data_IF_747562271020
#
_entry.id   IF_747562271020
#
_cell.length_a   1.000
_cell.length_b   1.000
_cell.length_c   1.000
_cell.angle_alpha   90.00
_cell.angle_beta   90.00
_cell.angle_gamma   90.00
#
_symmetry.space_group_name_H-M   'P 1'
#
loop_
_entity.id
_entity.type
_entity.pdbx_description
1 polymer ?
#
# COMPACT_ATOMS: atom_id res chain seq x y z
N UNK A 1 -3.25 5.78 -24.69
CA UNK A 1 -3.98 4.42 -24.48
C UNK A 1 -2.51 3.97 -23.48
N UNK A 2 -2.40 4.46 -22.00
CA UNK A 2 -1.98 3.32 -21.12
C UNK A 2 -1.14 4.56 -20.00
N UNK A 3 -2.56 4.56 -19.77
CA UNK A 3 -1.78 4.95 -18.19
C UNK A 3 -3.74 4.87 -17.58
N UNK A 4 -3.45 3.50 -16.76
CA UNK A 4 -4.33 3.71 -15.38
C UNK A 4 -3.47 2.55 -14.76
N UNK A 5 -2.63 3.45 -13.88
CA UNK A 5 -2.12 2.88 -12.44
C UNK A 5 -2.84 3.17 -11.33
N UNK A 6 -3.18 2.01 -11.04
CA UNK A 6 -4.46 2.63 -9.62
C UNK A 6 -3.40 2.45 -8.23
N UNK A 7 -3.94 2.78 -7.28
CA UNK A 7 -3.54 2.87 -5.81
C UNK A 7 -3.52 1.95 -4.76
N UNK A 8 -2.14 1.51 -5.00
CA UNK A 8 -1.94 0.76 -3.70
C UNK A 8 -1.06 0.09 -3.05
N UNK A 9 -1.51 0.52 -1.41
CA UNK A 9 -0.23 0.33 -0.74
C UNK A 9 -0.50 -0.97 -0.38
N UNK A 10 -0.56 -2.36 -1.04
CA UNK A 10 -0.81 -3.39 -0.50
C UNK A 10 0.86 -4.38 0.18
N UNK A 11 1.06 -4.14 1.40
CA UNK A 11 1.50 -4.71 2.09
C UNK A 11 1.91 -5.63 1.96
N UNK A 12 2.71 -6.54 1.31
CA UNK A 12 3.05 -7.90 0.82
C UNK A 12 4.04 -8.12 1.46
N UNK A 13 4.15 -8.87 2.84
CA UNK A 13 5.52 -9.64 3.33
C UNK A 13 5.37 -11.14 3.17
N UNK A 14 6.41 -11.23 2.01
CA UNK A 14 6.55 -12.90 2.00
C UNK A 14 6.32 -13.86 2.38
N UNK A 15 5.21 -14.65 2.43
CA UNK A 15 5.30 -16.31 3.54
C UNK A 15 6.76 -17.24 3.78
N UNK A 16 7.70 -16.46 2.81
CA UNK A 16 8.96 -17.15 3.10
C UNK A 16 9.91 -16.48 4.53
N UNK A 17 9.33 -15.36 5.19
CA UNK A 17 9.48 -14.91 5.96
C UNK A 17 9.21 -15.42 7.63
N UNK A 18 8.37 -16.34 7.61
CA UNK A 18 7.47 -17.39 9.07
C UNK A 18 7.75 -18.70 8.29
N UNK A 19 8.63 -19.13 9.24
CA UNK A 19 8.81 -20.36 9.58
C UNK A 19 9.33 -19.92 11.25
N UNK A 20 7.92 -20.27 11.87
CA UNK A 20 7.58 -20.53 13.75
C UNK A 20 7.16 -21.32 13.66
N UNK A 21 7.50 -22.59 13.93
CA UNK A 21 6.90 -23.78 14.86
C UNK A 21 7.26 -25.23 14.58
N UNK A 22 8.30 -25.82 15.06
CA UNK A 22 8.24 -27.43 15.25
C UNK A 22 9.25 -27.74 13.60
N UNK A 23 10.67 -27.32 13.53
CA UNK A 23 11.79 -27.92 12.69
C UNK A 23 11.34 -28.91 11.77
N UNK A 24 11.34 -29.16 10.26
CA UNK A 24 12.70 -28.94 9.81
C UNK A 24 13.34 -27.90 9.17
N UNK A 25 15.19 -28.29 9.70
CA UNK A 25 15.94 -27.42 8.58
C UNK A 25 15.24 -26.82 7.24
N UNK A 26 14.62 -25.69 7.39
CA UNK A 26 14.36 -24.87 6.48
C UNK A 26 16.07 -24.39 5.35
N UNK A 27 16.28 -24.86 4.69
CA UNK A 27 17.50 -24.05 4.18
C UNK A 27 16.87 -22.97 3.59
N UNK A 28 17.76 -21.53 3.70
CA UNK A 28 17.63 -20.60 3.31
C UNK A 28 17.33 -20.25 1.99
N UNK A 29 15.92 -20.29 1.49
CA UNK A 29 15.43 -20.37 0.13
C UNK A 29 16.01 -19.15 -0.14
N UNK A 30 16.80 -18.60 -0.79
CA UNK A 30 17.11 -17.42 -1.89
C UNK A 30 16.43 -17.72 -2.87
N UNK A 31 15.31 -16.65 -3.32
CA UNK A 31 15.01 -17.30 -4.27
C UNK A 31 13.96 -16.10 -5.26
N UNK A 32 13.61 -16.33 -6.21
CA UNK A 32 13.28 -15.39 -7.33
C UNK A 32 12.09 -15.98 -7.99
N UNK A 33 11.02 -15.64 -7.22
CA UNK A 33 9.35 -15.67 -8.01
C UNK A 33 9.19 -14.59 -8.81
N UNK A 34 8.49 -14.64 -10.17
CA UNK A 34 7.47 -13.97 -10.98
C UNK A 34 5.87 -14.89 -11.33
N UNK A 35 4.98 -13.65 -11.98
CA UNK A 35 3.83 -13.92 -11.81
C UNK A 35 2.61 -12.93 -12.30
N UNK A 36 1.85 -12.76 -11.95
CA UNK A 36 1.09 -11.78 -12.28
C UNK A 36 -0.64 -11.61 -11.60
N UNK A 37 -0.74 -10.15 -11.36
CA UNK A 37 -1.75 -10.27 -10.56
C UNK A 37 -2.80 -9.04 -11.20
N UNK A 38 -3.78 -8.95 -10.22
CA UNK A 38 -5.00 -7.72 -9.90
C UNK A 38 -4.84 -6.89 -9.41
N UNK A 39 -4.93 -5.83 -9.36
CA UNK A 39 -4.98 -4.82 -8.19
C UNK A 39 -6.23 -3.83 -8.44
N UNK A 40 -6.96 -3.46 -7.37
CA UNK A 40 -8.25 -2.95 -7.54
C UNK A 40 -8.57 -1.66 -6.59
N UNK A 41 -9.26 -1.07 -6.46
CA UNK A 41 -9.49 0.05 -5.52
C UNK A 41 -10.99 0.75 -5.67
N UNK A 42 -11.41 1.07 -5.02
CA UNK A 42 -12.44 1.74 -4.96
C UNK A 42 -12.32 2.97 -4.41
N UNK A 43 -12.36 3.66 -5.69
CA UNK A 43 -12.19 5.09 -5.61
C UNK A 43 -12.46 6.08 -4.47
N UNK A 44 -11.56 7.06 -4.31
CA UNK A 44 -11.53 8.06 -3.22
C UNK A 44 -11.87 8.85 -3.15
N UNK A 45 -11.42 10.27 -4.55
CA UNK A 45 -11.72 11.25 -5.17
C UNK A 45 -12.97 11.44 -5.88
N UNK A 46 -14.05 12.93 -6.15
CA UNK A 46 -15.26 12.81 -6.59
C UNK A 46 -15.07 12.52 -7.72
N UNK A 47 -16.22 11.07 -7.80
CA UNK A 47 -16.73 10.40 -9.38
C UNK A 47 -15.82 9.74 -10.03
N UNK A 48 -14.35 9.41 -9.03
CA UNK A 48 -13.32 7.55 -9.09
C UNK A 48 -14.36 6.76 -9.56
N UNK A 49 -14.59 6.21 -10.31
CA UNK A 49 -15.05 4.46 -10.57
C UNK A 49 -13.87 3.70 -9.53
N UNK A 50 -14.66 2.57 -9.29
CA UNK A 50 -13.36 1.41 -9.10
C UNK A 50 -13.20 1.03 -10.27
N UNK A 51 -11.89 0.94 -10.31
CA UNK A 51 -10.44 0.40 -11.11
C UNK A 51 -10.06 -1.00 -10.52
N UNK A 52 -10.00 -1.66 -12.00
CA UNK A 52 -8.99 -2.99 -11.62
C UNK A 52 -7.46 -2.87 -13.20
N UNK A 53 -6.29 -3.00 -12.04
CA UNK A 53 -5.05 -3.02 -13.00
C UNK A 53 -4.65 -4.43 -12.85
N UNK A 54 -4.63 -4.61 -14.08
CA UNK A 54 -2.97 -5.97 -14.26
C UNK A 54 -1.76 -5.75 -13.84
N UNK A 55 -0.86 -6.36 -13.35
CA UNK A 55 0.40 -6.04 -12.62
C UNK A 55 1.37 -6.74 -12.50
N UNK A 56 2.33 -6.89 -13.17
CA UNK A 56 3.59 -7.81 -12.67
C UNK A 56 3.56 -7.99 -11.30
N UNK A 57 4.23 -9.04 -10.89
CA UNK A 57 4.24 -9.70 -9.71
C UNK A 57 6.12 -9.82 -9.99
N UNK A 58 6.96 -9.28 -9.26
CA UNK A 58 7.99 -10.22 -9.34
C UNK A 58 8.37 -9.64 -7.63
N UNK A 59 9.52 -10.99 -7.22
CA UNK A 59 10.01 -11.13 -5.80
C UNK A 59 11.34 -11.86 -5.72
N UNK A 60 12.39 -11.55 -4.89
CA UNK A 60 13.57 -11.60 -4.82
C UNK A 60 13.93 -11.52 -3.02
N UNK A 61 14.06 -12.84 -2.66
CA UNK A 61 14.62 -12.69 -1.36
C UNK A 61 15.72 -13.06 -1.02
N UNK A 62 16.56 -12.46 -0.86
CA UNK A 62 18.50 -12.93 -0.84
C UNK A 62 18.34 -12.79 0.62
N UNK A 63 19.84 -12.93 0.65
CA UNK A 63 20.41 -12.49 2.15
C UNK A 63 20.25 -11.29 2.67
N UNK A 64 21.03 -10.73 1.64
CA UNK A 64 21.31 -9.02 2.18
C UNK A 64 20.31 -7.91 0.96
N UNK A 65 20.12 -8.26 0.45
CA UNK A 65 18.96 -7.25 -1.03
C UNK A 65 17.48 -8.55 -0.92
N UNK A 66 16.40 -7.69 -0.78
CA UNK A 66 14.75 -8.41 -1.28
C UNK A 66 14.31 -7.18 -2.18
N UNK A 67 13.31 -7.93 -3.34
CA UNK A 67 12.72 -7.00 -4.10
C UNK A 67 10.68 -7.56 -3.94
N UNK A 68 9.97 -6.92 -3.92
CA UNK A 68 9.03 -7.20 -3.41
C UNK A 68 7.91 -6.73 -4.24
N UNK A 69 7.69 -6.98 -5.40
CA UNK A 69 6.78 -5.37 -6.47
C UNK A 69 7.59 -4.64 -6.58
N UNK A 70 7.07 -3.75 -6.22
CA UNK A 70 7.46 -2.26 -5.82
C UNK A 70 8.09 -1.78 -4.76
N UNK A 71 8.72 -2.26 -4.10
CA UNK A 71 9.27 -2.90 -2.47
C UNK A 71 10.64 -2.72 -2.69
N UNK A 72 11.67 -2.40 -2.39
CA UNK A 72 12.93 -3.36 -2.37
C UNK A 72 13.59 -2.44 -1.11
N UNK A 73 14.56 -3.62 -0.54
CA UNK A 73 15.41 -2.99 0.38
C UNK A 73 16.67 -3.91 0.70
N UNK A 74 17.54 -3.20 1.66
CA UNK A 74 18.49 -3.77 2.04
C UNK A 74 18.66 -4.51 3.79
N UNK A 75 18.81 -5.35 3.91
CA UNK A 75 18.27 -6.19 5.64
C UNK A 75 19.60 -5.41 5.83
N UNK A 76 19.58 -4.32 6.72
CA UNK A 76 20.87 -3.84 7.50
C UNK A 76 21.04 -4.47 8.80
N UNK A 77 20.62 -5.36 9.65
CA UNK A 77 20.48 -6.10 10.93
C UNK A 77 19.39 -7.14 10.95
N UNK A 78 19.64 -8.21 11.08
CA UNK A 78 18.89 -9.35 11.16
C UNK A 78 19.44 -10.30 11.77
N UNK A 79 18.24 -10.99 13.30
CA UNK A 79 18.58 -11.77 14.22
C UNK A 79 17.15 -12.52 14.17
N UNK A 80 16.85 -13.71 15.18
CA UNK A 80 16.12 -15.05 15.13
C UNK A 80 14.29 -13.48 15.10
N UNK A 81 14.39 -12.71 16.20
CA UNK A 81 13.52 -11.77 16.74
C UNK A 81 12.85 -10.66 15.44
N UNK A 82 14.22 -9.93 15.58
CA UNK A 82 14.12 -8.74 14.60
C UNK A 82 15.22 -8.37 13.34
N UNK A 83 13.95 -7.53 12.40
CA UNK A 83 14.92 -7.33 11.26
C UNK A 83 14.67 -5.85 11.23
N UNK A 84 15.57 -5.41 10.92
CA UNK A 84 16.16 -3.76 10.18
C UNK A 84 16.81 -3.34 8.99
N UNK A 85 15.62 -3.02 8.28
CA UNK A 85 15.58 -2.90 6.94
C UNK A 85 15.90 -1.30 6.46
N UNK A 86 16.65 -1.28 5.32
CA UNK A 86 16.65 -0.40 4.11
C UNK A 86 15.94 -0.28 3.60
N UNK A 87 14.46 0.71 2.87
CA UNK A 87 13.74 0.38 1.80
C UNK A 87 13.78 1.66 1.21
N UNK A 88 13.15 1.20 0.20
CA UNK A 88 12.67 2.12 -1.48
C UNK A 88 11.50 1.45 -1.73
N UNK A 89 10.41 2.33 -1.90
CA UNK A 89 8.79 1.85 -2.38
C UNK A 89 8.48 3.15 -3.17
N UNK A 90 7.56 2.63 -4.18
CA UNK A 90 6.71 3.67 -4.93
C UNK A 90 5.61 3.21 -4.21
N UNK A 91 4.80 4.57 -3.60
CA UNK A 91 3.81 4.98 -3.42
C UNK A 91 2.76 5.51 -4.57
N UNK A 92 1.77 4.69 -4.72
CA UNK A 92 1.07 4.62 -5.67
C UNK A 92 0.01 5.38 -5.30
N UNK A 93 -0.55 6.40 -4.47
CA UNK A 93 -1.22 7.52 -4.08
C UNK A 93 -1.28 8.46 -5.27
N UNK A 94 -1.96 8.65 -5.97
CA UNK A 94 -2.60 9.72 -6.93
C UNK A 94 -3.93 10.25 -7.23
N UNK A 95 -4.12 11.59 -8.14
CA UNK A 95 -5.06 12.06 -8.43
C UNK A 95 -4.88 12.12 -9.75
N UNK A 96 -5.50 11.71 -10.73
CA UNK A 96 -5.94 12.14 -11.98
C UNK A 96 -7.05 12.49 -12.32
N UNK A 97 -6.96 13.70 -13.09
CA UNK A 97 -8.06 15.12 -12.84
C UNK A 97 -9.45 14.47 -13.93
N UNK A 98 -8.43 13.91 -14.91
CA UNK A 98 -9.02 12.94 -16.27
C UNK A 98 -10.01 12.05 -15.81
N UNK A 99 -9.67 11.41 -14.78
CA UNK A 99 -10.30 9.94 -14.33
C UNK A 99 -11.94 10.66 -13.32
N UNK A 100 -11.88 11.94 -12.98
CA UNK A 100 -13.35 12.44 -11.99
C UNK A 100 -13.98 12.60 -12.91
N UNK A 101 -15.61 12.24 -12.61
CA UNK A 101 -16.67 12.69 -13.22
C UNK A 101 -17.33 13.96 -12.80
N UNK A 102 -17.58 14.55 -14.11
CA UNK A 102 -17.26 16.46 -14.51
C UNK A 102 -18.86 16.52 -13.51
N UNK A 103 -20.08 15.69 -13.86
CA UNK A 103 -21.31 16.00 -13.43
C UNK A 103 -20.97 16.08 -12.05
N UNK A 104 -20.19 15.07 -11.17
CA UNK A 104 -19.93 14.67 -9.93
C UNK A 104 -19.23 15.90 -9.44
N UNK A 105 -18.40 16.26 -9.86
CA UNK A 105 -17.61 17.75 -9.51
C UNK A 105 -18.46 18.55 -9.72
N UNK A 106 -19.29 18.86 -10.38
CA UNK A 106 -20.15 20.21 -10.69
C UNK A 106 -21.62 20.47 -9.62
N UNK A 107 -21.88 19.68 -9.14
CA UNK A 107 -22.54 19.09 -7.97
C UNK A 107 -22.22 19.86 -6.63
N UNK A 108 -20.69 19.73 -6.36
CA UNK A 108 -19.43 20.37 -5.47
C UNK A 108 -19.63 21.97 -6.09
N UNK A 109 -19.70 22.30 -7.04
CA UNK A 109 -18.89 23.75 -7.72
C UNK A 109 -18.18 23.42 -7.97
N UNK A 110 -17.15 22.35 -8.51
CA UNK A 110 -16.12 22.11 -8.96
C UNK A 110 -15.92 21.66 -10.58
N UNK A 111 -14.67 22.33 -11.08
CA UNK A 111 -14.55 21.44 -12.44
C UNK A 111 -13.15 20.87 -12.60
N UNK A 112 -13.14 19.90 -13.35
CA UNK A 112 -11.24 19.41 -13.94
C UNK A 112 -10.68 20.46 -14.24
N UNK A 113 -10.76 21.72 -14.75
CA UNK A 113 -9.72 22.78 -15.14
C UNK A 113 -9.13 23.61 -13.93
N UNK A 114 -10.34 23.42 -12.58
CA UNK A 114 -9.95 23.92 -11.50
C UNK A 114 -8.85 23.05 -10.91
N UNK A 115 -8.40 22.29 -10.73
CA UNK A 115 -7.94 20.93 -10.39
C UNK A 115 -6.37 20.27 -10.78
N UNK A 116 -5.65 20.07 -9.89
CA UNK A 116 -4.27 19.54 -10.41
C UNK A 116 -4.09 18.07 -10.44
N UNK A 117 -3.24 17.47 -10.97
CA UNK A 117 -2.52 15.66 -11.35
C UNK A 117 -1.90 15.91 -9.55
N UNK A 118 -2.24 14.46 -8.42
CA UNK A 118 -1.34 14.41 -7.83
C UNK A 118 -0.52 12.96 -8.41
N UNK A 119 0.63 13.28 -8.04
CA UNK A 119 1.41 12.64 -8.81
C UNK A 119 2.28 11.12 -7.63
N UNK A 120 2.71 9.93 -8.12
CA UNK A 120 3.19 8.70 -7.09
C UNK A 120 4.44 9.53 -6.92
N UNK A 121 4.61 8.93 -5.80
CA UNK A 121 6.29 9.30 -5.18
C UNK A 121 7.09 8.13 -5.28
N UNK A 122 8.14 8.21 -4.92
CA UNK A 122 9.55 7.38 -4.46
C UNK A 122 9.83 7.77 -3.15
N UNK A 123 9.94 7.09 -2.32
CA UNK A 123 9.61 6.90 -0.98
C UNK A 123 11.05 6.30 -0.23
N UNK A 124 11.96 6.84 0.24
CA UNK A 124 12.98 6.02 1.01
C UNK A 124 12.64 5.65 2.37
N UNK A 125 13.49 4.63 3.31
CA UNK A 125 13.24 5.05 4.59
C UNK A 125 14.05 3.55 5.66
N UNK A 126 13.35 3.56 6.49
CA UNK A 126 13.85 2.34 7.40
C UNK A 126 12.54 1.56 7.88
N UNK A 127 12.33 0.48 8.01
CA UNK A 127 11.34 -0.71 8.09
C UNK A 127 12.00 -1.71 9.53
N UNK A 128 11.60 -1.84 10.18
CA UNK A 128 11.99 -2.52 11.89
C UNK A 128 10.53 -3.38 11.91
N UNK A 129 10.91 -5.05 11.86
CA UNK A 129 10.03 -5.92 12.00
C UNK A 129 10.51 -6.80 13.38
N UNK A 130 9.36 -6.90 13.68
CA UNK A 130 9.43 -7.63 14.93
C UNK A 130 8.39 -8.85 14.58
N UNK A 131 9.00 -10.31 15.00
CA UNK A 131 8.41 -11.85 15.56
C UNK A 131 7.70 -11.71 16.83
N UNK A 132 6.31 -11.89 16.99
CA UNK A 132 6.25 -12.49 18.05
C UNK A 132 5.09 -13.66 17.66
N UNK A 133 5.04 -14.54 19.01
CA UNK A 133 4.65 -15.78 18.85
C UNK A 133 3.40 -15.92 17.61
N UNK A 134 2.39 -15.26 17.69
CA UNK A 134 1.75 -15.44 16.43
C UNK A 134 1.60 -14.51 15.36
N UNK A 135 2.74 -13.78 15.36
CA UNK A 135 2.66 -12.91 13.50
C UNK A 135 3.71 -12.18 13.78
N UNK A 136 3.70 -10.59 13.09
CA UNK A 136 4.86 -10.15 12.82
C UNK A 136 4.07 -9.06 13.55
N UNK A 137 5.05 -7.80 14.10
CA UNK A 137 5.02 -6.59 14.24
C UNK A 137 5.65 -6.09 13.36
N UNK A 138 4.88 -4.40 12.64
CA UNK A 138 6.17 -4.12 11.61
C UNK A 138 6.27 -2.56 11.33
N UNK A 139 7.40 -1.79 11.43
CA UNK A 139 6.93 -0.07 11.53
C UNK A 139 7.64 -0.26 10.33
N UNK A 140 7.54 0.90 9.32
CA UNK A 140 8.14 1.55 8.12
C UNK A 140 7.55 3.35 8.56
N UNK A 141 8.92 3.85 8.42
CA UNK A 141 9.26 5.32 8.35
C UNK A 141 9.75 5.69 6.81
N UNK A 142 9.18 6.44 6.09
CA UNK A 142 9.87 7.01 5.00
C UNK A 142 9.45 8.17 4.57
N UNK A 143 9.94 9.06 3.95
CA UNK A 143 10.16 10.22 3.25
C UNK A 143 9.83 10.22 1.71
N UNK A 144 9.18 10.82 1.01
CA UNK A 144 9.09 11.39 -0.58
C UNK A 144 10.92 11.84 -0.67
N UNK A 145 11.01 11.17 -1.82
CA UNK A 145 12.35 11.90 -2.86
C UNK A 145 12.15 12.25 -4.25
N UNK A 146 10.77 11.68 -4.27
CA UNK A 146 10.27 12.55 -5.74
C UNK A 146 9.75 13.11 -5.68
N UNK A 147 9.96 14.23 -5.15
CA UNK A 147 9.22 15.73 -5.08
C UNK A 147 7.72 15.62 -5.34
N UNK A 148 7.17 14.99 -5.01
CA UNK A 148 6.11 14.65 -4.98
C UNK A 148 5.28 15.48 -4.03
N UNK A 149 5.43 15.29 -2.80
CA UNK A 149 4.82 15.87 -1.56
C UNK A 149 5.99 16.28 -0.34
N UNK A 150 7.18 16.05 -1.23
CA UNK A 150 8.53 16.08 0.46
C UNK A 150 7.92 15.57 1.26
N UNK A 151 7.41 14.78 2.11
CA UNK A 151 6.73 14.34 3.18
C UNK A 151 6.99 12.93 3.41
N UNK A 152 6.84 12.99 5.28
CA UNK A 152 6.81 11.69 5.63
C UNK A 152 6.01 11.00 5.79
N UNK A 153 5.97 10.13 5.77
CA UNK A 153 4.94 8.71 6.49
C UNK A 153 4.71 7.64 6.94
N UNK A 154 4.52 7.05 8.12
CA UNK A 154 4.96 5.85 8.68
C UNK A 154 3.63 5.13 9.25
N UNK A 155 4.11 4.18 8.69
CA UNK A 155 2.95 3.07 8.87
C UNK A 155 3.48 1.73 9.72
N UNK A 156 2.37 1.23 10.56
CA UNK A 156 2.45 0.53 11.38
C UNK A 156 1.42 -0.92 11.63
N UNK A 157 1.93 -1.74 11.31
CA UNK A 157 0.92 -3.20 11.23
C UNK A 157 1.19 -4.34 12.61
N UNK A 158 0.18 -5.27 12.78
CA UNK A 158 0.16 -6.46 12.97
C UNK A 158 -0.18 -6.86 11.85
N UNK A 159 0.52 -7.92 11.34
CA UNK A 159 0.14 -8.98 10.56
C UNK A 159 -0.14 -10.59 11.14
N UNK A 160 -1.00 -11.14 11.56
CA UNK A 160 -1.27 -12.59 11.95
C UNK A 160 -1.34 -13.49 11.22
N UNK A 161 -0.71 -15.43 11.13
CA UNK A 161 -0.75 -16.19 10.30
C UNK A 161 -1.25 -17.36 10.79
N UNK A 162 -2.33 -17.30 10.15
CA UNK A 162 -3.56 -18.49 10.33
C UNK A 162 -2.94 -19.85 9.32
N UNK A 163 -2.39 -20.90 9.50
CA UNK A 163 -1.92 -21.80 8.68
C UNK A 163 -3.60 -22.64 9.03
N UNK A 164 -4.57 -22.71 8.03
CA UNK A 164 -5.43 -23.78 8.33
C UNK A 164 -4.76 -25.21 8.08
N UNK A 165 -4.09 -25.31 7.12
CA UNK A 165 -3.18 -26.99 6.45
C UNK A 165 -1.67 -26.29 5.84
N UNK A 166 -1.94 -27.47 4.99
CA UNK A 166 -0.71 -27.32 4.30
C UNK A 166 -0.71 -26.51 3.32
N UNK A 167 -1.63 -26.16 2.67
CA UNK A 167 -2.12 -25.34 1.64
C UNK A 167 -2.22 -24.08 1.61
N UNK A 168 -3.65 -23.78 2.95
CA UNK A 168 -3.96 -23.09 3.20
C UNK A 168 -3.53 -22.20 4.60
N UNK A 169 -3.48 -20.63 4.14
CA UNK A 169 -2.75 -19.40 4.96
C UNK A 169 -3.83 -18.33 5.38
N UNK A 170 -4.44 -17.68 5.97
CA UNK A 170 -5.09 -16.74 5.90
C UNK A 170 -4.33 -15.86 6.95
N UNK A 171 -4.43 -14.66 6.79
CA UNK A 171 -3.32 -13.83 6.66
C UNK A 171 -4.18 -12.53 6.95
N UNK A 172 -5.02 -12.33 8.34
CA UNK A 172 -5.75 -10.93 8.93
C UNK A 172 -4.33 -10.08 9.53
N UNK A 173 -4.68 -8.75 9.13
CA UNK A 173 -4.26 -7.78 9.62
C UNK A 173 -4.65 -6.68 10.05
N UNK A 174 -4.20 -5.82 11.02
CA UNK A 174 -4.20 -4.37 11.40
C UNK A 174 -3.55 -3.51 11.58
N UNK A 175 -3.36 -2.11 11.02
CA UNK A 175 -2.44 -1.21 11.30
C UNK A 175 -3.13 0.12 10.76
N UNK A 176 -2.54 1.05 10.97
CA UNK A 176 -2.45 2.60 11.24
C UNK A 176 -1.32 3.49 10.03
N UNK A 177 -1.57 4.02 9.37
CA UNK A 177 -1.04 5.20 8.51
C UNK A 177 -0.99 6.25 9.00
N UNK A 178 -0.35 6.92 9.86
CA UNK A 178 0.77 8.09 9.71
C UNK A 178 0.83 9.08 8.62
N UNK A 179 0.41 10.22 8.26
CA UNK A 179 0.89 10.85 7.04
C UNK A 179 1.09 12.64 7.87
N UNK A 180 2.51 13.22 7.60
CA UNK A 180 2.72 14.55 7.80
C UNK A 180 1.75 15.23 7.38
N UNK A 181 1.94 16.08 7.48
CA UNK A 181 0.96 17.90 6.95
C UNK A 181 1.28 17.88 5.45
N UNK A 182 2.52 17.66 5.04
CA UNK A 182 2.92 18.35 3.41
C UNK A 182 2.30 16.63 2.72
N UNK A 183 2.17 15.50 3.47
CA UNK A 183 1.66 14.09 2.47
C UNK A 183 -0.10 14.40 2.87
N UNK A 184 -0.48 14.61 3.87
CA UNK A 184 -1.82 14.61 3.95
C UNK A 184 -2.40 16.09 2.89
N UNK A 185 -1.73 17.22 3.14
CA UNK A 185 -2.19 18.22 2.22
C UNK A 185 -2.02 17.95 0.52
N UNK A 186 -1.09 17.57 0.13
CA UNK A 186 -0.96 17.21 -1.19
C UNK A 186 -1.91 16.16 -1.29
N UNK A 187 -2.32 15.24 -0.60
CA UNK A 187 -2.96 13.96 -1.48
C UNK A 187 -4.63 14.10 -1.22
N UNK A 188 -5.07 15.13 0.30
CA UNK A 188 -6.34 15.11 0.33
C UNK A 188 -6.47 16.75 0.69
N UNK A 189 -5.82 17.54 0.03
CA UNK A 189 -5.89 19.21 0.62
C UNK A 189 -6.01 19.33 -1.21
N UNK A 190 -6.20 21.04 -0.75
CA UNK A 190 -6.36 21.43 -2.18
C UNK A 190 -5.18 22.39 -2.26
N UNK A 191 -4.45 22.35 -3.41
CA UNK A 191 -2.89 23.42 -3.76
C UNK A 191 -3.20 24.28 -3.90
N UNK A 192 -2.39 25.38 -3.36
CA UNK A 192 -2.73 26.92 -3.51
C UNK A 192 -2.99 27.42 -4.80
N UNK A 193 -2.55 26.80 -6.10
CA UNK A 193 -3.02 26.93 -7.68
C UNK A 193 -4.31 26.70 -7.59
N UNK A 194 -5.02 25.49 -6.98
CA UNK A 194 -6.16 25.29 -7.04
C UNK A 194 -7.37 26.05 -6.41
N UNK A 195 -6.56 26.71 -5.40
CA UNK A 195 -7.15 27.98 -4.45
C UNK A 195 -7.71 28.94 -5.40
N UNK A 196 -6.20 29.27 -5.99
CA UNK A 196 -6.33 30.61 -6.86
C UNK A 196 -7.16 30.49 -8.34
N UNK A 197 -7.78 28.96 -8.88
CA UNK A 197 -8.55 28.93 -9.42
C UNK A 197 -10.03 28.79 -9.24
N UNK A 198 -10.48 29.40 -7.75
CA UNK A 198 -11.42 29.48 -7.07
C UNK A 198 -11.87 28.09 -6.19
N UNK A 199 -11.01 27.08 -6.18
CA UNK A 199 -11.34 26.23 -5.45
C UNK A 199 -11.32 26.41 -3.74
N UNK A 200 -12.42 25.94 -3.10
CA UNK A 200 -12.36 25.96 -0.93
C UNK A 200 -10.99 25.68 -0.85
N UNK A 201 -10.07 26.54 -0.15
CA UNK A 201 -8.87 26.62 0.68
C UNK A 201 -9.04 25.20 1.37
N UNK A 202 -8.82 24.22 1.54
CA UNK A 202 -8.75 23.22 2.42
C UNK A 202 -7.80 22.35 3.09
N UNK A 203 -6.93 22.18 4.25
CA UNK A 203 -5.82 21.98 5.01
C UNK A 203 -5.97 20.69 5.99
N UNK A 204 -6.03 19.21 5.69
CA UNK A 204 -6.53 18.36 6.52
C UNK A 204 -5.45 18.41 7.98
N UNK A 205 -3.73 19.00 7.36
CA UNK A 205 -2.83 18.85 8.06
C UNK A 205 -2.43 17.36 8.48
N UNK A 206 -2.05 16.88 9.61
CA UNK A 206 -1.47 15.39 9.67
C UNK A 206 -2.68 14.45 9.86
N UNK A 207 -2.50 13.31 9.37
CA UNK A 207 -3.73 12.20 9.23
C UNK A 207 -3.48 11.13 9.81
N UNK A 208 -3.98 10.16 10.78
CA UNK A 208 -4.06 9.05 11.18
C UNK A 208 -5.33 8.20 10.49
N UNK A 209 -4.96 7.18 9.92
CA UNK A 209 -5.72 6.25 9.05
C UNK A 209 -5.81 5.14 9.36
N UNK A 210 -6.28 4.18 10.37
CA UNK A 210 -6.17 3.31 10.56
C UNK A 210 -7.10 1.89 9.35
N UNK A 211 -6.57 0.74 9.32
CA UNK A 211 -6.58 -0.59 8.38
C UNK A 211 -7.34 -1.24 8.76
N UNK A 212 -8.10 -1.98 8.33
CA UNK A 212 -7.75 -3.53 8.48
C UNK A 212 -7.80 -4.40 7.02
N UNK A 213 -7.45 -5.93 6.91
CA UNK A 213 -7.04 -6.73 5.97
C UNK A 213 -7.25 -7.92 6.16
N UNK A 214 -7.81 -8.61 5.37
CA UNK A 214 -7.88 -10.52 5.51
C UNK A 214 -6.82 -10.35 4.12
N UNK A 215 -5.90 -11.27 4.11
CA UNK A 215 -5.01 -12.47 3.14
C UNK A 215 -5.55 -13.44 2.99
N UNK A 216 -5.39 -14.37 2.16
CA UNK A 216 -5.58 -15.59 1.85
C UNK A 216 -4.53 -15.87 0.84
N UNK A 217 -3.38 -17.17 1.26
CA UNK A 217 -2.87 -17.49 0.21
C UNK A 217 -3.00 -19.12 -0.07
N UNK A 218 -2.67 -19.59 -0.81
CA UNK A 218 -3.11 -21.13 -1.37
C UNK A 218 -2.26 -21.25 -2.40
N UNK A 219 -1.37 -22.13 -1.69
CA UNK A 219 -0.29 -23.37 -2.33
C UNK A 219 -0.75 -24.20 -2.94
N UNK A 220 -0.77 -24.07 -4.66
CA UNK A 220 -1.44 -25.63 -5.05
C UNK A 220 -0.17 -26.33 -5.44
N UNK A 221 1.42 -25.61 -5.50
CA UNK A 221 2.38 -26.92 -5.34
C UNK A 221 3.44 -26.03 -4.67
N UNK A 222 4.87 -26.39 -4.65
CA UNK A 222 5.72 -26.13 -3.86
C UNK A 222 6.28 -24.84 -4.62
N UNK A 223 5.94 -24.46 -5.83
CA UNK A 223 6.49 -23.72 -6.73
C UNK A 223 4.82 -22.62 -7.01
N UNK A 224 4.08 -22.79 -7.20
CA UNK A 224 3.25 -21.99 -7.39
C UNK A 224 2.30 -21.69 -6.31
N UNK A 225 1.87 -20.36 -6.11
CA UNK A 225 1.17 -19.63 -5.23
C UNK A 225 -0.01 -19.01 -5.51
N UNK A 226 -1.14 -18.83 -5.07
CA UNK A 226 -2.27 -17.69 -5.81
C UNK A 226 -2.37 -17.06 -4.03
N UNK A 227 -2.64 -15.81 -4.07
CA UNK A 227 -2.53 -14.95 -3.09
C UNK A 227 -3.84 -13.52 -3.44
N UNK A 228 -4.63 -14.02 -2.24
CA UNK A 228 -5.71 -12.87 -2.60
C UNK A 228 -5.65 -11.61 -1.43
N UNK A 229 -6.18 -10.73 -1.22
CA UNK A 229 -6.31 -9.70 -0.27
C UNK A 229 -7.31 -8.57 0.06
N UNK A 230 -7.56 -8.17 0.62
CA UNK A 230 -9.02 -7.41 0.93
C UNK A 230 -8.73 -6.39 2.26
N UNK A 231 -8.63 -4.78 1.58
CA UNK A 231 -7.84 -3.77 2.76
C UNK A 231 -8.85 -3.00 2.90
N UNK A 232 -9.41 -2.76 3.71
CA UNK A 232 -10.35 -1.91 4.43
C UNK A 232 -9.92 -0.55 5.05
N UNK A 233 -9.90 0.69 4.55
CA UNK A 233 -9.27 2.02 5.55
C UNK A 233 -10.27 2.96 5.30
N UNK A 234 -10.62 3.41 6.81
CA UNK A 234 -11.25 4.10 7.67
C UNK A 234 -10.47 5.71 7.84
N UNK A 235 -11.19 6.79 6.30
CA UNK A 235 -10.83 7.66 6.79
C UNK A 235 -11.47 8.36 7.79
N UNK A 236 -10.40 9.07 8.36
CA UNK A 236 -11.16 10.09 9.43
C UNK A 236 -11.66 11.28 8.56
N UNK A 237 -12.83 12.42 9.78
CA UNK A 237 -13.45 13.40 9.34
C UNK A 237 -12.41 14.34 8.52
N UNK A 238 -11.46 14.33 8.96
CA UNK A 238 -10.32 15.27 7.98
C UNK A 238 -9.86 15.12 6.81
N UNK A 239 -9.81 13.91 6.43
CA UNK A 239 -10.74 13.31 5.04
C UNK A 239 -11.52 13.31 4.27
N UNK A 240 -12.78 12.86 4.67
CA UNK A 240 -13.98 13.20 4.69
C UNK A 240 -14.88 14.54 4.21
N UNK A 241 -14.10 15.40 5.03
CA UNK A 241 -14.70 17.02 4.68
C UNK A 241 -13.73 17.49 3.72
N UNK A 242 -12.86 16.91 2.95
CA UNK A 242 -12.14 17.62 1.78
C UNK A 242 -13.06 17.61 1.08
N UNK A 243 -12.99 19.32 -0.09
CA UNK A 243 -14.00 19.28 -1.07
C UNK A 243 -13.81 18.24 -2.06
N UNK A 244 -12.20 17.65 -2.31
CA UNK A 244 -12.20 16.90 -3.25
C UNK A 244 -12.83 14.80 -2.78
N UNK A 245 -13.52 14.58 -2.38
CA UNK A 245 -13.73 13.21 -1.35
C UNK A 245 -15.39 13.69 -1.37
N UNK A 246 -15.58 12.27 -1.06
CA UNK A 246 -17.21 11.99 -1.48
C UNK A 246 -16.78 10.27 -0.89
N UNK A 247 -15.69 9.96 -0.60
CA UNK A 247 -15.92 8.89 0.59
C UNK A 247 -15.22 8.55 2.02
N UNK A 248 -16.31 8.18 2.44
CA UNK A 248 -15.31 7.77 4.49
C UNK A 248 -15.06 6.69 4.56
N UNK A 249 -14.77 5.57 3.66
CA UNK A 249 -14.07 4.80 3.69
C UNK A 249 -13.54 4.48 2.03
N UNK A 250 -12.30 3.76 1.41
CA UNK A 250 -11.44 2.72 0.95
C UNK A 250 -11.49 1.69 0.74
N UNK A 251 -11.69 0.46 -0.01
CA UNK A 251 -11.42 -0.88 0.08
C UNK A 251 -10.30 -0.87 -0.88
N UNK A 252 -9.36 -1.41 -0.76
CA UNK A 252 -8.47 -2.14 -1.76
C UNK A 252 -8.53 -3.28 -1.83
N UNK A 253 -8.27 -4.38 -3.38
CA UNK A 253 -8.46 -5.58 -3.56
C UNK A 253 -7.09 -5.88 -4.03
N UNK A 254 -6.46 -7.26 -4.06
CA UNK A 254 -5.59 -8.03 -4.62
C UNK A 254 -5.77 -9.26 -4.95
N UNK A 255 -5.29 -10.12 -5.76
CA UNK A 255 -5.65 -11.04 -6.55
C UNK A 255 -3.79 -11.22 -7.39
N UNK A 256 -3.62 -12.20 -6.84
CA UNK A 256 -2.12 -13.00 -7.77
C UNK A 256 -1.83 -14.71 -8.03
N UNK A 257 -1.26 -14.74 -8.67
CA UNK A 257 -0.50 -16.01 -9.18
C UNK A 257 0.95 -15.77 -9.35
N UNK A 258 1.89 -16.50 -8.46
CA UNK A 258 3.06 -15.91 -8.48
C UNK A 258 3.61 -17.60 -9.14
N UNK A 259 4.48 -18.27 -9.40
CA UNK A 259 5.99 -19.00 -9.72
C UNK A 259 7.00 -18.74 -9.15
N UNK A 260 7.73 -19.88 -7.97
CA UNK A 260 8.97 -19.87 -7.55
C UNK A 260 10.01 -20.83 -8.29
N UNK A 261 10.72 -19.86 -8.62
CA UNK A 261 11.92 -21.07 -9.83
C UNK A 261 12.90 -21.56 -8.71
#
# INVERSE_FOLDING_TARGET
MLNKIILLSIFFIPLSAIAGESQPTIKKSTGFSAGLGLVGSTGLYIGEDTNLTPVPLLSYEGDRFFLRGLYAGMKLYKNELFTLNGIVNVNMNKLDVDDLNESKLAQKNLSRVQLEDRDISADVGLEAIVKVPYGIISVQAVNDIGNASDAAEVKANYQYFWRLNNQWTLMPNAGVEWLSDSRANYYYGTLDSEVAKGVEKYRPNNLIIPHLSLGASYSLNPKIRVTSAVTHKFLPDKIVDSPLIDKDSMTNFFMGITYKF
#
